data_IF_197125798266
#
_entry.id   IF_197125798266
#
_cell.length_a   1.000
_cell.length_b   1.000
_cell.length_c   1.000
_cell.angle_alpha   90.00
_cell.angle_beta   90.00
_cell.angle_gamma   90.00
#
_symmetry.space_group_name_H-M   'P 1'
#
loop_
_entity.id
_entity.type
_entity.pdbx_description
1 polymer ?
#
# COMPACT_ATOMS: atom_id res chain seq x y z
N UNK A 1 -19.77 6.70 -9.27
CA UNK A 1 -19.87 5.33 -8.83
C UNK A 1 -19.68 5.26 -7.24
N UNK A 2 -19.87 4.45 -7.07
CA UNK A 2 -20.47 4.64 -5.57
C UNK A 2 -19.39 3.25 -4.81
N UNK A 3 -18.47 3.00 -5.29
CA UNK A 3 -17.57 2.37 -4.75
C UNK A 3 -15.72 3.33 -4.29
N UNK A 4 -15.54 3.54 -3.10
CA UNK A 4 -14.70 3.82 -2.41
C UNK A 4 -13.48 3.14 -2.81
N UNK A 5 -12.34 3.32 -3.13
CA UNK A 5 -11.54 2.44 -3.22
C UNK A 5 -9.92 2.82 -2.90
N UNK A 6 -9.26 2.02 -2.02
CA UNK A 6 -8.01 2.40 -1.32
C UNK A 6 -7.13 1.73 -1.01
N UNK A 7 -5.95 1.59 -1.55
CA UNK A 7 -5.08 0.74 -1.29
C UNK A 7 -3.73 1.37 -0.43
N UNK A 8 -3.60 0.91 0.28
CA UNK A 8 -2.62 0.99 1.79
C UNK A 8 -1.23 -0.18 2.07
N UNK A 9 -0.21 0.06 1.64
CA UNK A 9 0.76 -1.13 2.30
C UNK A 9 0.49 -1.53 3.66
N UNK A 10 0.99 -2.86 3.45
CA UNK A 10 0.96 -3.82 4.51
C UNK A 10 2.08 -3.69 5.59
N UNK A 11 1.82 -3.22 6.90
CA UNK A 11 2.53 -2.33 7.73
C UNK A 11 2.41 -3.79 9.18
N UNK A 12 3.36 -4.96 8.89
CA UNK A 12 3.58 -5.84 10.16
C UNK A 12 4.45 -5.38 11.06
N UNK A 13 5.89 -4.40 10.49
CA UNK A 13 6.42 -4.52 11.25
C UNK A 13 7.20 -3.25 11.41
N UNK A 14 8.17 -3.14 11.98
CA UNK A 14 8.83 -1.46 11.89
C UNK A 14 9.57 -1.42 10.71
N UNK A 15 10.58 -2.42 10.00
CA UNK A 15 10.75 -2.27 8.99
C UNK A 15 9.73 -1.87 7.93
N UNK A 16 8.86 -2.05 8.06
CA UNK A 16 7.65 -1.87 6.73
C UNK A 16 6.98 -0.98 6.58
N UNK A 17 6.99 0.23 8.05
CA UNK A 17 6.70 1.30 8.12
C UNK A 17 7.55 2.50 7.17
N UNK A 18 8.84 1.84 7.41
CA UNK A 18 9.82 3.13 6.83
C UNK A 18 9.15 2.99 5.35
N UNK A 19 9.00 1.46 4.68
CA UNK A 19 8.47 1.22 3.08
C UNK A 19 7.02 1.88 2.83
N UNK A 20 5.95 1.82 3.89
CA UNK A 20 4.97 2.45 4.15
C UNK A 20 5.34 4.07 3.72
N UNK A 21 6.09 4.71 4.33
CA UNK A 21 6.61 6.24 4.60
C UNK A 21 7.08 6.62 3.28
N UNK A 22 7.61 5.59 1.99
CA UNK A 22 8.44 5.82 0.82
C UNK A 22 7.46 5.73 -0.19
N UNK A 23 6.19 4.87 0.36
CA UNK A 23 4.93 4.85 -0.96
C UNK A 23 4.08 5.83 -0.56
N UNK A 24 4.25 6.31 0.69
CA UNK A 24 2.65 7.66 0.61
C UNK A 24 3.52 9.03 0.12
N UNK A 25 5.12 8.84 0.56
CA UNK A 25 5.75 9.80 0.16
C UNK A 25 5.90 10.36 -1.62
N UNK A 26 5.77 9.43 -1.78
CA UNK A 26 5.99 8.69 -3.45
C UNK A 26 4.68 9.28 -3.60
N UNK A 27 3.22 9.02 -3.34
CA UNK A 27 1.89 9.64 -3.46
C UNK A 27 1.79 10.81 -3.69
N UNK A 28 2.53 11.18 -2.65
CA UNK A 28 2.40 13.21 -2.40
C UNK A 28 3.33 13.74 -3.23
N UNK A 29 4.26 13.35 -3.37
CA UNK A 29 5.32 14.35 -4.63
C UNK A 29 4.44 13.76 -6.01
N UNK A 30 3.71 12.75 -6.45
CA UNK A 30 3.17 12.39 -7.58
C UNK A 30 4.34 11.35 -8.56
N UNK A 31 4.95 10.88 -7.89
CA UNK A 31 6.04 10.34 -8.47
C UNK A 31 6.00 8.56 -8.50
N UNK A 32 5.03 7.79 -7.35
CA UNK A 32 4.30 6.94 -7.57
C UNK A 32 4.95 5.99 -9.08
N UNK A 33 4.40 5.76 -9.93
CA UNK A 33 4.57 5.38 -11.23
C UNK A 33 5.70 5.37 -11.41
N UNK A 34 6.97 6.32 -11.11
CA UNK A 34 8.60 5.88 -11.24
C UNK A 34 9.01 5.18 -10.21
N UNK A 35 8.33 5.14 -9.08
CA UNK A 35 9.03 4.98 -7.80
C UNK A 35 8.53 3.39 -7.71
N UNK A 36 7.28 2.73 -7.60
CA UNK A 36 6.70 1.75 -6.90
C UNK A 36 7.57 0.77 -7.52
N UNK A 37 7.39 0.47 -8.51
CA UNK A 37 7.63 -0.66 -9.45
C UNK A 37 9.47 -0.99 -9.25
N UNK A 38 10.55 -0.34 -9.16
CA UNK A 38 11.76 -0.11 -9.21
C UNK A 38 12.23 -0.15 -7.52
N UNK A 39 11.26 0.32 -6.55
CA UNK A 39 11.70 0.19 -5.44
C UNK A 39 11.36 -1.23 -4.91
N UNK A 40 9.81 -1.90 -5.15
CA UNK A 40 10.14 -3.76 -5.21
C UNK A 40 10.62 -4.10 -6.10
N UNK A 41 11.45 -4.22 -7.01
CA UNK A 41 12.46 -4.59 -7.51
C UNK A 41 13.48 -4.64 -6.36
N UNK A 42 14.28 -3.55 -5.99
CA UNK A 42 15.46 -3.43 -5.75
C UNK A 42 15.55 -3.87 -4.22
N UNK A 43 14.29 -4.21 -3.49
CA UNK A 43 14.06 -4.55 -1.97
C UNK A 43 13.75 -6.03 -2.26
N UNK A 44 12.75 -6.19 -3.36
CA UNK A 44 12.32 -7.97 -3.22
C UNK A 44 13.38 -8.75 -3.64
N UNK A 45 13.38 -8.42 -5.22
CA UNK A 45 14.08 -9.18 -6.14
C UNK A 45 15.66 -8.79 -6.23
N UNK A 46 16.23 -7.58 -5.94
CA UNK A 46 18.20 -7.81 -5.92
C UNK A 46 18.15 -7.82 -4.46
N UNK A 47 17.76 -7.60 -3.66
CA UNK A 47 17.48 -7.87 -1.81
C UNK A 47 18.87 -6.51 -1.86
N UNK A 48 18.57 -5.53 -2.11
CA UNK A 48 19.02 -4.35 -1.70
C UNK A 48 18.84 -3.67 -0.38
N UNK A 49 20.20 -2.84 0.25
CA UNK A 49 20.19 -2.99 1.66
C UNK A 49 19.53 -1.37 1.96
N UNK A 50 17.84 -1.53 2.14
CA UNK A 50 17.53 0.01 2.30
C UNK A 50 16.94 0.03 3.39
N UNK A 51 17.69 0.27 4.12
CA UNK A 51 17.46 0.25 5.75
C UNK A 51 16.71 1.64 6.61
N UNK A 52 17.25 2.63 5.91
CA UNK A 52 16.87 4.24 6.36
C UNK A 52 16.60 5.24 5.63
N UNK A 53 16.12 6.28 6.10
CA UNK A 53 15.36 7.10 5.08
C UNK A 53 16.65 7.96 4.43
N UNK A 54 18.02 8.13 4.60
CA UNK A 54 18.77 8.21 4.12
C UNK A 54 18.98 7.25 2.75
N UNK A 55 18.75 5.71 2.89
CA UNK A 55 18.82 5.24 1.73
C UNK A 55 17.90 5.27 0.61
N UNK A 56 16.78 5.71 1.45
CA UNK A 56 15.54 5.89 0.34
C UNK A 56 15.95 7.34 -0.25
N UNK A 57 16.41 8.37 0.65
CA UNK A 57 16.33 9.54 -0.31
C UNK A 57 17.49 9.56 -1.48
N UNK A 58 18.62 8.87 -1.45
CA UNK A 58 19.46 8.01 -2.23
C UNK A 58 18.92 7.70 -3.44
N UNK A 59 18.06 6.76 -3.31
CA UNK A 59 16.84 6.07 -4.23
C UNK A 59 16.26 6.29 -4.63
N UNK A 60 15.67 7.74 -4.50
CA UNK A 60 14.63 8.71 -4.50
C UNK A 60 15.85 9.31 -5.96
N UNK A 61 16.54 10.23 -5.01
CA UNK A 61 17.31 10.56 -6.09
C UNK A 61 18.01 10.15 -7.56
N UNK A 62 18.15 9.06 -7.32
CA UNK A 62 18.43 8.10 -8.69
C UNK A 62 17.48 7.67 -9.89
N UNK A 63 16.18 8.14 -9.22
CA UNK A 63 15.34 8.53 -10.03
C UNK A 63 14.49 9.74 -10.77
N UNK A 64 15.28 10.23 -10.12
CA UNK A 64 15.26 11.82 -10.61
C UNK A 64 14.08 13.24 -10.04
N UNK A 65 13.96 12.36 -8.45
CA UNK A 65 12.70 12.81 -6.94
C UNK A 65 14.25 13.18 -6.28
N UNK A 66 14.23 14.91 -6.04
CA UNK A 66 15.14 16.01 -5.21
C UNK A 66 15.03 14.80 -4.03
N UNK A 67 16.34 15.29 -3.62
CA UNK A 67 16.70 14.55 -2.06
C UNK A 67 15.60 15.22 -0.87
N UNK A 68 15.71 16.67 -0.74
CA UNK A 68 14.97 17.50 -0.22
C UNK A 68 12.97 17.20 -0.19
N UNK A 69 12.78 17.44 -1.58
CA UNK A 69 11.54 17.04 -1.37
C UNK A 69 10.83 15.69 -1.29
N UNK A 70 12.00 14.99 -1.24
CA UNK A 70 11.51 13.50 -0.50
C UNK A 70 11.37 13.34 1.53
N UNK A 71 12.90 14.26 1.52
CA UNK A 71 12.85 14.22 3.18
C UNK A 71 11.79 15.03 3.53
N UNK A 72 10.71 16.13 2.92
CA UNK A 72 10.18 16.58 3.37
C UNK A 72 8.65 16.11 3.64
N UNK A 73 8.48 15.66 2.29
CA UNK A 73 7.28 15.07 2.11
C UNK A 73 7.27 13.58 3.03
N UNK A 74 8.48 12.92 2.91
CA UNK A 74 8.40 11.53 4.00
C UNK A 74 8.10 12.21 5.25
N UNK A 75 8.70 13.03 5.99
CA UNK A 75 8.71 13.55 7.39
C UNK A 75 7.34 14.69 7.40
N UNK A 76 6.34 14.66 6.61
CA UNK A 76 5.22 15.45 6.90
C UNK A 76 4.45 14.45 7.41
N UNK A 77 3.29 15.79 8.41
CA UNK A 77 2.21 15.17 9.14
C UNK A 77 1.32 13.98 8.53
N UNK A 78 1.26 14.58 7.11
CA UNK A 78 0.13 13.91 6.31
C UNK A 78 0.61 12.32 6.27
N UNK A 79 2.05 12.11 5.72
CA UNK A 79 2.33 11.05 5.68
C UNK A 79 2.63 9.84 6.77
N UNK A 80 2.97 10.69 7.43
CA UNK A 80 3.16 9.64 8.94
C UNK A 80 1.50 9.51 9.42
N UNK A 81 0.76 10.59 9.43
CA UNK A 81 -1.17 10.03 9.42
C UNK A 81 -0.87 8.70 8.64
N UNK A 82 -0.79 8.58 7.33
CA UNK A 82 -1.60 7.26 6.55
C UNK A 82 -0.30 6.50 7.31
N UNK A 83 0.73 6.27 7.26
CA UNK A 83 1.95 5.12 7.94
C UNK A 83 0.93 4.83 9.06
N UNK A 84 0.06 5.42 10.19
CA UNK A 84 -0.25 4.96 11.18
C UNK A 84 -1.41 4.67 11.08
N UNK A 85 -2.09 5.06 9.87
CA UNK A 85 -3.46 4.53 9.56
C UNK A 85 -3.71 3.32 9.02
N UNK A 86 -2.48 2.98 7.86
CA UNK A 86 -2.35 1.42 7.97
C UNK A 86 -1.74 0.93 8.39
N UNK A 87 -1.25 0.88 9.64
CA UNK A 87 -0.83 -0.19 10.53
C UNK A 87 -1.97 -0.46 11.02
N UNK A 88 -2.97 0.86 12.02
CA UNK A 88 -4.24 0.52 12.36
C UNK A 88 -4.89 -0.68 11.93
N UNK A 89 -5.18 -0.35 10.34
CA UNK A 89 -5.87 -1.69 9.10
C UNK A 89 -5.14 -2.71 9.29
N UNK A 90 -4.10 -2.60 9.31
CA UNK A 90 -3.35 -4.07 9.61
C UNK A 90 -3.78 -5.12 10.55
N UNK A 91 -4.07 -4.03 12.05
CA UNK A 91 -4.27 -4.34 13.25
C UNK A 91 -5.81 -5.22 13.04
N UNK A 92 -6.65 -4.17 12.29
CA UNK A 92 -7.95 -4.31 11.94
C UNK A 92 -8.59 -5.83 11.14
N UNK A 93 -7.71 -5.55 10.31
CA UNK A 93 -8.17 -6.53 9.15
C UNK A 93 -7.32 -7.90 9.26
N UNK A 94 -6.16 -7.93 10.29
CA UNK A 94 -5.23 -8.65 10.26
C UNK A 94 -4.83 -10.09 8.77
N UNK A 95 -4.74 -9.46 7.78
CA UNK A 95 -4.34 -9.89 6.76
C UNK A 95 -2.70 -11.02 6.80
N UNK A 96 -2.83 -12.11 6.34
CA UNK A 96 -2.48 -13.17 6.24
C UNK A 96 -1.37 -12.98 5.22
N UNK A 97 -1.73 -12.43 4.30
CA UNK A 97 -0.74 -11.98 2.72
C UNK A 97 -1.16 -11.03 2.44
N UNK A 98 -0.06 -10.74 1.55
CA UNK A 98 -0.33 -9.69 0.33
C UNK A 98 -0.50 -10.46 -1.18
N UNK A 99 -1.46 -9.85 -2.03
CA UNK A 99 -2.24 -8.79 -1.73
C UNK A 99 -3.76 -9.36 -1.38
N UNK A 100 -4.12 -8.57 -0.35
CA UNK A 100 -5.41 -9.32 0.41
C UNK A 100 -6.19 -7.53 -0.27
N UNK A 101 -7.79 -8.43 -0.24
CA UNK A 101 -8.50 -7.18 -0.36
C UNK A 101 -9.85 -7.54 0.48
N UNK A 102 -10.33 -5.97 0.73
CA UNK A 102 -11.74 -5.94 2.10
C UNK A 102 -12.52 -5.58 1.62
N UNK A 103 -13.92 -6.36 1.12
CA UNK A 103 -15.30 -4.76 0.85
C UNK A 103 -16.30 -4.86 1.97
N UNK A 104 -16.19 -3.47 2.05
CA UNK A 104 -17.04 -2.78 3.00
C UNK A 104 -16.89 -3.20 4.51
N UNK A 105 -15.89 -3.53 5.10
CA UNK A 105 -15.02 -3.71 6.19
C UNK A 105 -15.48 -5.19 6.49
N UNK A 106 -16.42 -6.43 5.98
CA UNK A 106 -17.09 -7.47 6.14
C UNK A 106 -16.09 -8.78 5.54
N UNK A 107 -15.96 -8.60 4.03
CA UNK A 107 -15.48 -9.84 3.48
C UNK A 107 -14.01 -9.50 3.09
N UNK A 108 -13.25 -10.27 3.22
CA UNK A 108 -11.90 -10.47 3.22
C UNK A 108 -11.14 -11.37 2.03
N UNK A 109 -10.64 -10.82 1.26
CA UNK A 109 -10.56 -11.68 0.05
C UNK A 109 -8.71 -12.17 0.14
N UNK A 110 -8.07 -13.36 -0.04
CA UNK A 110 -7.36 -13.83 -0.23
C UNK A 110 -6.86 -14.34 -1.41
N UNK A 111 -5.67 -15.01 -2.22
CA UNK A 111 -5.52 -15.63 -3.25
C UNK A 111 -5.62 -16.75 -3.15
N UNK A 112 -5.72 -17.23 -2.07
CA UNK A 112 -5.03 -18.77 -1.93
C UNK A 112 -7.03 -19.36 -2.10
N UNK A 113 -7.71 -18.40 -1.10
CA UNK A 113 -9.41 -18.64 -0.54
C UNK A 113 -9.65 -18.49 -2.40
N UNK A 114 -9.60 -17.53 -3.00
CA UNK A 114 -10.23 -16.84 -3.99
C UNK A 114 -9.74 -18.29 -5.49
N UNK A 115 -8.55 -18.90 -5.43
CA UNK A 115 -8.41 -19.51 -6.25
C UNK A 115 -7.38 -18.86 -7.40
N UNK A 116 -6.69 -17.48 -6.99
CA UNK A 116 -5.84 -17.15 -8.22
C UNK A 116 -5.69 -15.39 -7.80
N UNK A 117 -5.33 -14.77 -8.24
CA UNK A 117 -4.92 -13.13 -8.31
C UNK A 117 -6.38 -12.80 -9.37
N UNK A 118 -6.50 -13.28 -10.20
CA UNK A 118 -7.70 -12.66 -11.55
C UNK A 118 -9.40 -13.00 -10.40
N UNK A 119 -9.02 -14.38 -9.96
CA UNK A 119 -10.30 -14.64 -9.21
C UNK A 119 -10.63 -13.52 -7.98
N UNK A 120 -9.76 -13.53 -7.72
CA UNK A 120 -9.69 -12.36 -6.28
C UNK A 120 -10.49 -10.91 -6.75
N UNK A 121 -10.42 -10.71 -8.11
CA UNK A 121 -11.17 -9.17 -8.46
C UNK A 121 -12.73 -9.83 -8.73
N UNK A 122 -12.85 -11.24 -9.36
CA UNK A 122 -14.30 -11.56 -9.66
C UNK A 122 -14.98 -11.91 -8.32
N UNK A 123 -13.83 -11.79 -7.44
CA UNK A 123 -14.87 -12.58 -6.08
C UNK A 123 -15.37 -11.14 -5.37
N UNK A 124 -14.31 -9.58 -5.63
CA UNK A 124 -14.48 -8.51 -4.85
C UNK A 124 -16.05 -7.94 -5.76
N UNK A 125 -16.01 -8.07 -7.11
CA UNK A 125 -16.95 -7.66 -8.20
C UNK A 125 -17.95 -8.22 -7.40
N UNK A 126 -18.40 -9.72 -7.25
CA UNK A 126 -19.46 -9.92 -6.69
C UNK A 126 -19.68 -9.65 -5.25
N UNK A 127 -18.95 -9.15 -4.45
CA UNK A 127 -19.04 -8.80 -3.29
C UNK A 127 -20.06 -7.71 -3.11
N UNK A 128 -18.58 -6.92 -4.03
CA UNK A 128 -19.69 -5.75 -3.91
C UNK A 128 -21.25 -5.31 -4.81
N UNK A 129 -21.40 -6.25 -5.76
CA UNK A 129 -22.93 -6.17 -6.34
C UNK A 129 -23.57 -6.57 -5.06
N UNK A 130 -23.14 -8.03 -3.99
CA UNK A 130 -23.86 -8.07 -2.93
C UNK A 130 -24.66 -7.11 -1.84
N UNK A 131 -23.32 -6.23 -1.50
CA UNK A 131 -23.59 -5.14 -0.81
C UNK A 131 -24.56 -3.94 -1.39
N UNK A 132 -24.22 -3.57 -2.20
CA UNK A 132 -25.68 -2.72 -3.75
C UNK A 132 -26.77 -3.61 -3.14
N UNK A 133 -27.72 -4.24 -3.21
CA UNK A 133 -28.35 -5.26 -2.88
C UNK A 133 -28.74 -5.00 -1.70
N UNK A 134 -27.85 -5.28 -0.77
CA UNK A 134 -28.46 -4.91 0.59
C UNK A 134 -28.79 -3.77 1.10
N UNK A 135 -27.96 -2.48 0.51
CA UNK A 135 -28.26 -1.33 1.08
C UNK A 135 -29.36 -0.66 0.32
N UNK A 136 -30.37 -1.52 -0.72
CA UNK A 136 -31.25 -1.02 -1.11
C UNK A 136 -32.32 -1.61 -0.54
N UNK A 137 -32.29 -2.43 0.39
CA UNK A 137 -33.11 -2.67 1.31
C UNK A 137 -33.61 -1.98 2.63
#
# INVERSE_FOLDING_TARGET
DDVDFWVFPAVWNKSMELYAGAFYAARELKVEEKIHLPLFTAIVVEQKSIRNEADLAEFFAQHGVDKKAFTDAFNSDDVKTRVKYAEERVRLYKPVGVPEIVVNGKYRIDRMHAGGLTEMLAVADYLVKKERANQGK
#
